data_IF_771022445719
#
_entry.id   IF_771022445719
#
_cell.length_a   1.000
_cell.length_b   1.000
_cell.length_c   1.000
_cell.angle_alpha   90.00
_cell.angle_beta   90.00
_cell.angle_gamma   90.00
#
_symmetry.space_group_name_H-M   'P 1'
#
loop_
_entity.id
_entity.type
_entity.pdbx_description
1 polymer ?
#
# COMPACT_ATOMS: atom_id res chain seq x y z
N UNK A 1 -24.06 -6.28 -11.00
CA UNK A 1 -22.79 -6.57 -11.59
C UNK A 1 -21.76 -5.02 -11.46
N UNK A 2 -22.28 -4.03 -11.76
CA UNK A 2 -21.41 -3.23 -11.99
C UNK A 2 -20.73 -2.91 -10.43
N UNK A 3 -21.09 -3.20 -9.01
CA UNK A 3 -20.64 -2.86 -7.70
C UNK A 3 -19.35 -3.65 -7.75
N UNK A 4 -19.02 -4.77 -8.56
CA UNK A 4 -17.98 -6.06 -8.30
C UNK A 4 -17.36 -5.52 -8.59
N UNK A 5 -17.66 -5.20 -10.17
CA UNK A 5 -16.07 -4.54 -10.62
C UNK A 5 -15.55 -3.38 -9.80
N UNK A 6 -16.11 -2.56 -9.64
CA UNK A 6 -15.76 -1.22 -9.30
C UNK A 6 -15.00 -1.44 -7.87
N UNK A 7 -15.29 -2.64 -6.70
CA UNK A 7 -14.47 -3.00 -6.00
C UNK A 7 -13.34 -4.12 -6.14
N UNK A 8 -13.25 -4.85 -7.03
CA UNK A 8 -12.18 -5.26 -7.49
C UNK A 8 -10.75 -4.33 -8.13
N UNK A 9 -11.10 -3.41 -8.71
CA UNK A 9 -10.03 -2.52 -9.14
C UNK A 9 -9.63 -1.62 -7.89
N UNK A 10 -10.01 -1.48 -7.21
CA UNK A 10 -9.82 -0.79 -5.60
C UNK A 10 -9.17 -1.25 -5.05
N UNK A 11 -9.65 -2.81 -4.67
CA UNK A 11 -8.53 -3.33 -3.88
C UNK A 11 -7.03 -3.50 -4.62
N UNK A 12 -7.00 -3.40 -6.12
CA UNK A 12 -5.51 -3.54 -7.21
C UNK A 12 -5.10 -2.00 -6.61
N UNK A 13 -6.30 -1.31 -6.33
CA UNK A 13 -5.32 0.21 -6.68
C UNK A 13 -4.64 0.49 -5.19
N UNK A 14 -5.03 0.03 -4.25
CA UNK A 14 -4.03 0.12 -2.96
C UNK A 14 -2.87 -0.64 -2.67
N UNK A 15 -2.11 -1.48 -3.24
CA UNK A 15 -0.87 -1.75 -3.32
C UNK A 15 -0.15 -0.69 -4.58
N UNK A 16 -1.09 -0.09 -5.78
CA UNK A 16 -0.59 0.32 -6.97
C UNK A 16 -0.48 1.91 -6.74
N UNK A 17 -1.12 2.51 -5.94
CA UNK A 17 -0.88 3.63 -5.05
C UNK A 17 0.18 4.24 -4.01
N UNK A 18 0.38 2.78 -3.81
CA UNK A 18 1.50 3.07 -2.60
C UNK A 18 2.82 3.04 -3.23
N UNK A 19 3.12 1.77 -4.65
CA UNK A 19 4.32 1.88 -5.17
C UNK A 19 4.70 2.70 -5.85
N UNK A 20 3.52 2.97 -6.52
CA UNK A 20 3.80 4.60 -7.70
C UNK A 20 3.95 5.97 -6.74
N UNK A 21 3.42 5.74 -5.54
CA UNK A 21 3.78 7.47 -4.99
C UNK A 21 4.58 6.99 -4.16
N UNK A 22 6.02 6.24 -3.93
CA UNK A 22 7.03 5.91 -3.42
C UNK A 22 7.92 6.72 -3.72
N UNK A 23 8.27 6.92 -5.04
CA UNK A 23 8.84 8.43 -6.01
C UNK A 23 8.42 9.35 -5.60
N UNK A 24 7.07 10.11 -5.12
CA UNK A 24 7.00 11.03 -4.80
C UNK A 24 7.88 11.77 -3.56
N UNK A 25 8.07 11.53 -2.78
CA UNK A 25 8.83 12.14 -1.52
C UNK A 25 10.18 12.09 -2.32
N UNK A 26 10.88 11.46 -2.85
CA UNK A 26 12.22 11.34 -3.69
C UNK A 26 12.10 12.53 -4.27
N UNK A 27 11.32 12.52 -5.21
CA UNK A 27 10.63 13.98 -6.44
C UNK A 27 10.79 15.09 -5.18
N UNK A 28 9.83 15.17 -4.58
CA UNK A 28 9.63 16.57 -3.95
C UNK A 28 10.30 16.81 -2.83
N UNK A 29 11.71 16.31 -2.67
CA UNK A 29 12.55 16.38 -1.27
C UNK A 29 13.16 18.17 -1.73
N UNK A 30 13.19 18.09 -3.10
CA UNK A 30 14.16 19.57 -3.92
C UNK A 30 12.76 20.62 -2.95
N UNK A 31 11.90 20.58 -2.65
CA UNK A 31 11.18 21.55 -2.61
C UNK A 31 10.50 21.86 -0.55
N UNK A 32 11.46 20.64 -0.12
CA UNK A 32 11.72 21.03 1.26
C UNK A 32 11.33 19.84 1.55
N UNK A 33 11.80 19.79 3.49
CA UNK A 33 11.22 18.42 3.97
C UNK A 33 9.68 18.74 4.02
N UNK A 34 9.58 19.37 4.78
CA UNK A 34 7.81 19.54 5.22
C UNK A 34 7.17 18.95 3.59
N UNK A 35 6.86 19.36 2.19
CA UNK A 35 6.57 19.17 1.01
C UNK A 35 6.79 17.40 0.78
N UNK A 36 7.83 17.07 1.29
CA UNK A 36 8.35 14.86 1.03
C UNK A 36 7.49 15.11 2.07
N UNK A 37 7.24 14.91 3.53
CA UNK A 37 6.63 14.02 4.59
C UNK A 37 4.94 14.33 4.32
N UNK A 38 4.44 15.65 3.51
CA UNK A 38 3.30 16.02 3.46
C UNK A 38 2.82 14.81 1.95
N UNK A 39 3.50 14.99 1.19
CA UNK A 39 3.47 13.92 0.00
C UNK A 39 2.88 12.56 0.89
N UNK A 40 4.70 12.11 1.67
CA UNK A 40 4.09 10.57 1.92
C UNK A 40 2.81 10.53 2.48
N UNK A 41 2.81 11.51 3.67
CA UNK A 41 1.29 11.24 4.31
C UNK A 41 -0.06 11.12 3.46
N UNK A 42 0.39 11.99 2.26
CA UNK A 42 -0.98 12.12 1.54
C UNK A 42 -1.09 10.81 0.33
N UNK A 43 0.50 10.11 0.02
CA UNK A 43 -0.34 8.33 -0.59
C UNK A 43 -0.57 7.70 0.60
N UNK A 44 -0.19 7.40 2.10
CA UNK A 44 -0.62 6.74 3.20
C UNK A 44 -2.29 7.32 3.30
N UNK A 45 -2.39 7.66 3.51
CA UNK A 45 -3.84 8.05 3.55
C UNK A 45 -5.44 8.06 2.37
N UNK A 46 -4.00 8.51 0.96
CA UNK A 46 -5.15 7.96 0.15
C UNK A 46 -5.19 6.04 -0.30
N UNK A 47 -4.20 5.53 0.52
CA UNK A 47 -4.09 3.88 0.55
C UNK A 47 -5.11 3.83 1.70
N UNK A 48 -5.15 4.10 2.45
CA UNK A 48 -6.03 4.41 3.91
C UNK A 48 -7.53 4.32 3.32
N UNK A 49 -7.86 5.79 2.54
CA UNK A 49 -9.33 6.22 2.38
C UNK A 49 -10.02 4.93 1.39
N UNK A 50 -9.24 4.23 0.37
CA UNK A 50 -9.20 3.07 -0.48
C UNK A 50 -9.81 2.20 0.07
N UNK A 51 -8.87 1.50 1.30
CA UNK A 51 -9.23 0.25 2.37
C UNK A 51 -10.23 0.56 3.10
N UNK A 52 -10.38 1.80 3.36
CA UNK A 52 -12.21 2.12 4.16
C UNK A 52 -13.09 2.02 3.44
N UNK A 53 -13.14 2.00 2.43
CA UNK A 53 -14.18 1.98 1.12
C UNK A 53 -13.97 0.92 1.20
N UNK A 54 -13.58 -0.19 0.92
CA UNK A 54 -13.93 -2.10 1.03
C UNK A 54 -13.95 -2.01 2.48
N UNK A 55 -13.45 -1.73 3.64
CA UNK A 55 -13.64 -2.18 4.96
C UNK A 55 -14.98 -2.81 5.20
N UNK A 56 -16.17 -1.81 4.94
CA UNK A 56 -17.65 -2.42 5.66
C UNK A 56 -18.18 -3.73 4.69
N UNK A 57 -17.74 -3.74 3.66
CA UNK A 57 -17.76 -5.52 2.73
C UNK A 57 -16.96 -6.64 3.24
N UNK A 58 -15.77 -6.36 4.00
CA UNK A 58 -14.59 -7.21 4.65
C UNK A 58 -15.74 -7.54 6.19
N UNK A 59 -15.65 -6.31 6.96
CA UNK A 59 -16.76 -6.30 7.76
C UNK A 59 -18.05 -7.23 8.14
N UNK A 60 -19.14 -7.01 7.12
CA UNK A 60 -20.23 -8.11 6.82
C UNK A 60 -19.31 -9.27 5.93
N UNK A 61 -18.56 -9.48 6.42
CA UNK A 61 -17.84 -11.40 6.08
C UNK A 61 -17.83 -11.44 4.66
N UNK A 62 -17.57 -10.12 3.75
CA UNK A 62 -17.58 -10.24 2.33
C UNK A 62 -15.54 -10.27 2.11
N UNK A 63 -15.56 -11.72 1.27
CA UNK A 63 -14.15 -11.47 0.55
C UNK A 63 -13.97 -10.90 -0.50
N UNK A 64 -13.28 -9.75 -0.36
CA UNK A 64 -13.17 -9.52 -1.86
C UNK A 64 -11.89 -10.14 -3.01
N UNK A 65 -12.11 -9.99 -3.88
CA UNK A 65 -10.96 -10.97 -4.84
C UNK A 65 -10.55 -9.66 -5.80
N UNK A 66 -8.86 -9.71 -6.56
CA UNK A 66 -8.72 -9.23 -7.66
C UNK A 66 -8.13 -9.68 -8.49
N UNK A 67 -8.38 -10.20 -9.61
CA UNK A 67 -7.59 -11.49 -10.59
C UNK A 67 -7.62 -10.72 -12.46
N UNK A 68 -5.85 -11.09 -12.55
CA UNK A 68 -5.07 -10.50 -13.36
C UNK A 68 -4.70 -11.82 -14.16
N UNK A 69 -4.54 -12.31 -15.08
CA UNK A 69 -3.89 -13.16 -16.04
C UNK A 69 -2.55 -12.56 -16.07
N UNK A 70 -1.73 -12.66 -15.60
CA UNK A 70 -0.11 -11.97 -15.70
C UNK A 70 0.74 -13.19 -16.43
N UNK A 71 1.11 -14.36 -15.81
CA UNK A 71 1.80 -15.26 -16.55
C UNK A 71 1.05 -16.28 -16.40
N UNK A 72 0.27 -17.04 -17.07
CA UNK A 72 -1.13 -18.06 -16.72
C UNK A 72 -0.02 -19.63 -16.99
N UNK A 73 1.22 -19.55 -18.10
CA UNK A 73 1.67 -20.44 -18.32
C UNK A 73 2.69 -20.99 -17.43
N UNK A 74 3.38 -20.32 -16.10
CA UNK A 74 3.82 -20.35 -15.05
C UNK A 74 2.98 -20.32 -13.39
N UNK A 75 1.63 -20.50 -13.69
CA UNK A 75 0.91 -20.05 -12.88
C UNK A 75 0.89 -19.46 -12.04
N UNK A 76 1.07 -17.63 -12.79
CA UNK A 76 1.24 -16.93 -11.89
C UNK A 76 0.85 -15.75 -12.48
N UNK A 77 -0.52 -16.18 -11.57
CA UNK A 77 -1.50 -14.97 -11.85
C UNK A 77 -1.43 -13.54 -10.58
N UNK A 78 -1.51 -12.55 -10.82
CA UNK A 78 -1.93 -11.31 -10.42
C UNK A 78 -3.07 -11.71 -9.33
N UNK A 79 -3.47 -12.22 -8.09
CA UNK A 79 -4.40 -12.15 -7.22
C UNK A 79 -4.08 -11.79 -6.11
N UNK A 80 -4.99 -10.69 -5.76
CA UNK A 80 -5.53 -10.05 -4.42
C UNK A 80 -6.69 -10.90 -3.74
N UNK A 81 -6.13 -10.89 -2.41
CA UNK A 81 -7.77 -11.07 -1.40
C UNK A 81 -7.75 -10.12 -0.52
N UNK A 82 -8.52 -9.66 0.08
CA UNK A 82 -9.01 -8.83 0.93
C UNK A 82 -10.21 -9.51 1.66
N UNK A 83 -9.94 -10.18 3.18
CA UNK A 83 -10.71 -10.64 4.13
C UNK A 83 -10.54 -9.91 5.66
N UNK A 84 -11.48 -10.19 6.03
CA UNK A 84 -11.42 -9.68 7.56
C UNK A 84 -9.92 -9.45 8.21
N UNK A 85 -9.31 -10.72 8.14
CA UNK A 85 -7.57 -10.62 8.57
C UNK A 85 -6.92 -10.18 7.87
N UNK A 86 -7.08 -10.06 6.65
CA UNK A 86 -6.42 -9.15 5.23
C UNK A 86 -6.30 -7.75 5.57
N UNK A 87 -7.96 -6.88 6.01
CA UNK A 87 -8.44 -6.10 6.53
C UNK A 87 -7.67 -5.46 7.65
N UNK A 88 -7.58 -5.93 8.60
CA UNK A 88 -6.63 -5.85 10.17
C UNK A 88 -5.27 -5.85 9.46
N UNK A 89 -4.81 -5.85 9.13
CA UNK A 89 -3.18 -6.28 8.74
C UNK A 89 -3.19 -5.15 7.88
N UNK A 90 -3.65 -4.80 6.94
CA UNK A 90 -3.54 -3.55 5.92
C UNK A 90 -3.83 -2.39 6.78
N UNK A 91 -4.85 -2.29 8.13
CA UNK A 91 -5.02 -1.38 8.81
C UNK A 91 -3.78 -1.08 9.75
N UNK A 92 -3.23 -1.93 10.24
CA UNK A 92 -1.72 -1.88 10.67
C UNK A 92 -0.88 -1.62 10.07
N UNK A 93 -0.52 -1.83 8.92
CA UNK A 93 0.28 -1.41 8.35
C UNK A 93 0.31 0.05 7.95
N UNK A 94 -0.96 0.39 7.50
CA UNK A 94 -1.02 2.01 6.96
C UNK A 94 -1.12 3.07 8.06
N UNK A 95 -1.66 2.14 9.31
CA UNK A 95 -1.95 3.57 10.33
C UNK A 95 -0.64 3.02 11.04
N UNK A 96 0.37 2.19 11.55
CA UNK A 96 1.82 2.66 11.76
C UNK A 96 2.56 3.19 11.20
N UNK A 97 2.31 3.56 9.81
CA UNK A 97 3.30 3.81 8.73
C UNK A 97 3.19 5.19 8.52
N UNK A 98 1.88 5.86 8.60
CA UNK A 98 0.87 7.39 8.87
C UNK A 98 1.97 7.98 10.34
N UNK A 99 1.85 7.28 11.39
CA UNK A 99 2.58 7.65 12.43
C UNK A 99 4.18 7.63 12.56
N UNK A 100 4.57 6.81 11.99
CA UNK A 100 6.27 6.66 11.51
C UNK A 100 5.96 8.03 10.74
N UNK A 101 5.44 8.40 9.50
CA UNK A 101 5.74 9.79 8.87
C UNK A 101 6.01 10.80 9.62
N UNK A 102 4.76 11.05 10.10
CA UNK A 102 4.55 11.60 11.49
C UNK A 102 5.63 12.10 12.39
N UNK A 103 5.85 11.10 13.20
CA UNK A 103 7.32 11.21 14.09
C UNK A 103 8.28 11.47 12.90
N UNK A 104 8.85 10.76 11.95
CA UNK A 104 9.87 11.38 11.20
C UNK A 104 9.92 12.92 10.81
N UNK A 105 8.87 13.21 10.83
CA UNK A 105 8.67 15.12 10.44
C UNK A 105 9.37 15.72 11.54
N UNK A 106 8.82 15.28 12.32
CA UNK A 106 9.48 16.46 13.67
C UNK A 106 10.73 15.94 14.75
N UNK A 107 11.08 14.12 14.57
CA UNK A 107 11.87 13.86 15.02
C UNK A 107 13.53 14.07 14.69
N UNK A 108 13.47 13.93 13.15
CA UNK A 108 14.63 13.80 11.56
C UNK A 108 15.49 14.59 12.44
N UNK A 109 16.59 14.71 11.84
CA UNK A 109 17.76 15.69 11.91
C UNK A 109 17.00 16.71 10.53
N UNK A 110 17.68 18.02 10.49
CA UNK A 110 17.44 18.52 9.42
C UNK A 110 18.66 18.42 8.26
N UNK A 111 19.26 17.92 8.45
CA UNK A 111 20.71 17.46 7.94
C UNK A 111 20.39 16.04 6.97
N UNK A 112 19.16 15.01 7.17
CA UNK A 112 19.01 13.71 6.99
C UNK A 112 18.42 14.05 5.41
N UNK A 113 18.66 13.22 4.88
CA UNK A 113 17.50 13.20 3.40
C UNK A 113 16.18 12.31 3.19
N UNK A 114 15.53 13.00 4.22
CA UNK A 114 14.02 12.93 4.77
C UNK A 114 12.95 12.38 3.05
N UNK A 115 13.41 12.66 2.23
CA UNK A 115 12.71 12.10 1.03
C UNK A 115 13.46 10.79 0.28
N UNK A 116 14.77 10.26 0.94
CA UNK A 116 14.99 9.11 0.73
C UNK A 116 14.53 7.99 1.57
N UNK A 117 14.41 8.38 2.69
CA UNK A 117 13.58 7.63 3.98
C UNK A 117 12.11 7.56 3.54
N UNK A 118 11.63 8.56 3.47
CA UNK A 118 9.84 8.23 3.22
C UNK A 118 9.52 7.55 1.89
N UNK A 119 10.51 7.39 1.02
CA UNK A 119 10.38 6.81 -0.44
C UNK A 119 10.79 4.93 -0.33
N UNK A 120 12.09 4.90 0.55
CA UNK A 120 11.92 3.54 0.97
C UNK A 120 11.21 2.75 2.20
N UNK A 121 10.43 3.99 3.36
CA UNK A 121 9.23 3.43 3.64
C UNK A 121 8.01 2.93 3.01
N UNK A 122 7.95 3.84 2.25
CA UNK A 122 6.55 3.20 1.03
C UNK A 122 6.99 2.65 0.47
N UNK A 123 7.88 2.55 0.45
CA UNK A 123 8.09 0.74 -0.90
C UNK A 123 8.13 -0.28 0.09
N UNK A 124 8.52 -0.56 1.62
CA UNK A 124 8.49 -1.41 2.22
C UNK A 124 7.04 -1.19 2.73
N UNK A 125 6.17 -0.52 2.75
CA UNK A 125 4.89 -0.83 2.76
C UNK A 125 4.18 -1.42 1.75
N UNK A 126 4.42 -0.80 0.25
CA UNK A 126 3.73 -1.52 -0.35
C UNK A 126 3.55 -2.96 -0.65
N UNK A 127 5.48 -3.36 -0.63
CA UNK A 127 5.75 -4.69 -0.46
C UNK A 127 4.68 -5.09 0.76
N UNK A 128 4.68 -4.99 1.98
CA UNK A 128 3.82 -5.65 2.57
C UNK A 128 2.17 -5.83 2.81
N UNK A 129 1.72 -4.85 1.87
CA UNK A 129 0.43 -4.86 2.00
C UNK A 129 0.45 -5.79 0.57
N UNK A 130 1.17 -5.91 -0.57
CA UNK A 130 1.47 -6.78 -1.38
C UNK A 130 1.55 -8.38 -0.61
N UNK A 131 2.51 -8.40 0.17
CA UNK A 131 2.62 -9.69 0.94
C UNK A 131 1.04 -10.13 1.52
N UNK A 132 0.35 -9.35 2.37
CA UNK A 132 -1.19 -9.29 3.28
C UNK A 132 -2.09 -10.03 2.15
N UNK A 133 -2.23 -8.91 1.44
CA UNK A 133 -2.97 -9.25 -0.07
C UNK A 133 -3.04 -10.18 -0.98
N UNK A 134 -1.73 -10.88 -1.29
CA UNK A 134 -1.59 -11.89 -2.03
C UNK A 134 -2.46 -13.12 -1.85
N UNK A 135 -3.21 -13.47 -2.57
CA UNK A 135 -3.72 -14.97 -2.63
C UNK A 135 -3.17 -16.10 -2.66
N UNK A 136 -1.72 -15.52 -4.25
CA UNK A 136 -1.06 -16.96 -4.63
C UNK A 136 0.34 -16.88 -4.26
N UNK A 137 0.64 -18.06 -3.47
CA UNK A 137 2.10 -18.38 -3.10
C UNK A 137 3.21 -17.88 -3.74
N UNK A 138 3.23 -17.88 -4.82
CA UNK A 138 4.09 -17.30 -5.84
C UNK A 138 3.77 -15.77 -5.80
N UNK A 139 3.20 -15.22 -5.45
CA UNK A 139 3.02 -13.51 -5.93
C UNK A 139 3.35 -13.01 -4.35
N UNK A 140 3.14 -13.79 -3.29
CA UNK A 140 3.13 -13.56 -1.48
C UNK A 140 4.87 -13.12 -1.86
N UNK A 141 5.80 -14.36 -2.40
CA UNK A 141 7.21 -14.69 -2.20
C UNK A 141 7.51 -13.56 -3.39
N UNK A 142 7.05 -13.39 -4.46
CA UNK A 142 7.76 -11.80 -5.12
C UNK A 142 7.17 -10.23 -4.04
N UNK A 143 6.37 -10.13 -3.39
CA UNK A 143 6.36 -9.11 -2.41
C UNK A 143 7.13 -9.72 -1.26
N UNK A 144 7.18 -10.58 -0.52
CA UNK A 144 8.24 -10.53 0.34
C UNK A 144 9.55 -10.22 -0.34
N UNK A 145 10.17 -11.31 -1.08
CA UNK A 145 11.78 -10.58 -1.88
C UNK A 145 11.59 -9.06 -1.80
N UNK A 146 10.67 -8.26 -1.87
CA UNK A 146 11.28 -6.62 -2.02
C UNK A 146 11.14 -5.99 -0.39
N UNK A 147 10.49 -7.36 0.77
CA UNK A 147 10.76 -6.43 1.85
C UNK A 147 11.82 -6.55 2.50
#
# INVERSE_FOLDING_TARGET
>A
MAHSHDSNLLLAAIPALAFAGCLLPLLLQRCGRAVAAIAAAAVMAGCLGLLLRLAAAAFAGQTQFFRLAWLPAWGLDFSLRLDGLGLLFCLLILGIGLLVVLYAAWYLPEEDRLGRFYSILLLFMAAMLGVVLAENLLLLLVFWEIT
#
